data_IF_198395424938
#
_entry.id   IF_198395424938
#
_cell.length_a   1.000
_cell.length_b   1.000
_cell.length_c   1.000
_cell.angle_alpha   90.00
_cell.angle_beta   90.00
_cell.angle_gamma   90.00
#
_symmetry.space_group_name_H-M   'P 1'
#
loop_
_entity.id
_entity.type
_entity.pdbx_description
1 polymer ?
#
# COMPACT_ATOMS: atom_id res chain seq x y z
N UNK A 1 -15.83 15.46 -21.54
CA UNK A 1 -14.02 15.34 -20.93
C UNK A 1 -13.96 17.15 -20.15
N UNK A 2 -14.13 17.54 -18.90
CA UNK A 2 -13.20 18.37 -18.56
C UNK A 2 -11.87 17.53 -17.65
N UNK A 3 -10.60 18.21 -18.09
CA UNK A 3 -9.80 17.69 -17.85
C UNK A 3 -9.13 18.64 -16.70
N UNK A 4 -8.89 18.21 -15.03
CA UNK A 4 -8.73 18.56 -14.13
C UNK A 4 -7.33 18.36 -14.38
N UNK A 5 -6.56 19.51 -14.12
CA UNK A 5 -5.51 19.71 -13.61
C UNK A 5 -5.29 19.44 -12.33
N UNK A 6 -4.64 18.25 -12.10
CA UNK A 6 -4.42 17.58 -10.47
C UNK A 6 -2.90 18.36 -10.51
N UNK A 7 -2.97 19.75 -9.84
CA UNK A 7 -1.59 19.73 -9.51
C UNK A 7 -1.03 19.11 -8.38
N UNK A 8 -0.44 17.47 -8.28
CA UNK A 8 -0.15 16.99 -7.75
C UNK A 8 0.42 16.94 -6.17
N UNK A 9 0.24 18.39 -5.69
CA UNK A 9 1.16 18.73 -4.65
C UNK A 9 0.03 19.44 -3.53
N UNK A 10 -0.87 19.21 -3.45
CA UNK A 10 -1.68 19.74 -2.07
C UNK A 10 -2.25 18.22 -1.60
N UNK A 11 -1.38 18.28 -0.45
CA UNK A 11 -1.60 17.30 0.75
C UNK A 11 -2.86 18.12 1.64
N UNK A 12 -3.98 17.39 0.73
CA UNK A 12 -5.44 17.91 1.37
C UNK A 12 -5.46 16.59 2.92
N UNK A 13 -4.85 15.98 3.16
CA UNK A 13 -4.73 15.17 3.94
C UNK A 13 -4.44 15.59 5.39
N UNK A 14 -3.91 16.75 5.40
CA UNK A 14 -3.43 17.33 7.00
C UNK A 14 -3.60 18.43 7.22
N UNK A 15 -4.89 18.79 7.01
CA UNK A 15 -6.10 20.31 6.96
C UNK A 15 -6.84 19.90 8.01
N UNK A 16 -6.65 19.11 8.98
CA UNK A 16 -7.73 19.04 10.36
C UNK A 16 -6.97 18.99 11.38
N UNK A 17 -5.97 19.51 11.76
CA UNK A 17 -5.59 20.06 13.29
C UNK A 17 -6.46 21.39 13.58
N UNK A 18 -6.80 21.79 14.71
CA UNK A 18 -8.51 22.30 15.24
C UNK A 18 -7.17 24.23 14.80
N UNK A 19 -8.31 24.76 13.99
CA UNK A 19 -8.04 25.96 13.77
C UNK A 19 -8.88 26.66 12.68
N UNK A 20 -8.68 27.95 12.94
CA UNK A 20 -9.90 28.67 12.01
C UNK A 20 -9.67 27.85 10.36
N UNK A 21 -10.48 27.40 9.53
CA UNK A 21 -10.82 27.27 8.72
C UNK A 21 -10.44 28.65 7.47
N UNK A 22 -9.28 28.54 7.32
CA UNK A 22 -8.82 29.90 6.38
C UNK A 22 -9.53 29.67 4.56
N UNK A 23 -10.56 29.87 4.72
CA UNK A 23 -11.32 29.42 3.10
C UNK A 23 -10.49 29.96 2.41
N UNK A 24 -9.42 31.38 1.82
CA UNK A 24 -8.97 32.15 1.17
C UNK A 24 -7.93 31.21 0.46
N UNK A 25 -7.34 30.30 1.28
CA UNK A 25 -6.43 29.07 0.58
C UNK A 25 -6.90 27.85 -0.12
N UNK A 26 -8.29 27.45 -0.04
CA UNK A 26 -8.67 26.19 -0.99
C UNK A 26 -9.61 26.93 -2.18
N UNK A 27 -9.46 26.57 -3.36
CA UNK A 27 -10.53 26.59 -4.45
C UNK A 27 -11.51 26.17 -3.84
N UNK A 28 -12.98 26.82 -4.22
CA UNK A 28 -14.26 26.83 -4.50
C UNK A 28 -14.71 26.00 -4.59
N UNK A 29 -14.22 24.42 -5.80
CA UNK A 29 -14.82 23.58 -5.71
C UNK A 29 -13.87 22.80 -5.14
N UNK A 30 -12.90 22.73 -3.70
CA UNK A 30 -12.49 21.63 -3.27
C UNK A 30 -12.96 21.48 -1.92
N UNK A 31 -13.60 23.29 -1.84
CA UNK A 31 -14.81 22.79 -0.25
C UNK A 31 -15.78 21.68 -0.64
N UNK A 32 -16.07 21.21 0.50
CA UNK A 32 -16.81 20.39 0.70
C UNK A 32 -18.15 20.72 1.35
N UNK A 33 -19.22 21.40 0.19
CA UNK A 33 -20.51 21.85 0.12
C UNK A 33 -21.42 20.95 0.30
N UNK A 34 -21.38 19.76 -0.11
CA UNK A 34 -22.39 18.39 -0.03
C UNK A 34 -22.45 17.63 0.96
N UNK A 35 -23.35 17.62 1.97
CA UNK A 35 -23.54 16.68 2.85
C UNK A 35 -24.77 15.29 2.54
N UNK A 36 -24.07 13.78 2.78
CA UNK A 36 -24.95 13.08 2.66
C UNK A 36 -25.09 12.44 4.09
N UNK A 37 -26.44 12.10 4.55
CA UNK A 37 -26.70 11.75 5.50
C UNK A 37 -27.58 9.86 5.82
N UNK A 38 -26.95 8.67 6.76
CA UNK A 38 -26.96 7.74 6.65
C UNK A 38 -27.32 7.21 8.04
N UNK A 39 -28.65 6.45 8.33
CA UNK A 39 -29.03 6.21 9.75
C UNK A 39 -27.93 4.31 9.47
N UNK A 40 -27.69 4.13 10.77
CA UNK A 40 -26.96 3.05 11.10
C UNK A 40 -27.71 2.50 12.15
N UNK A 41 -27.60 0.89 12.48
CA UNK A 41 -28.28 0.39 13.32
C UNK A 41 -26.82 0.12 14.30
N UNK A 42 -27.29 -0.32 15.46
CA UNK A 42 -25.92 -0.42 16.76
C UNK A 42 -24.72 -1.39 16.45
N UNK A 43 -24.73 -2.32 15.70
CA UNK A 43 -24.20 -3.39 14.91
C UNK A 43 -23.02 -2.87 13.85
N UNK A 44 -23.89 -2.04 13.07
CA UNK A 44 -23.24 -1.09 11.29
C UNK A 44 -22.56 -0.32 12.36
N UNK A 45 -22.86 0.41 13.67
CA UNK A 45 -22.08 1.71 14.22
C UNK A 45 -20.81 0.92 14.83
N UNK A 46 -21.16 -0.12 15.14
CA UNK A 46 -19.84 -1.28 16.24
C UNK A 46 -18.41 -1.41 15.19
N UNK A 47 -18.76 -1.62 13.79
CA UNK A 47 -18.50 -2.39 12.43
C UNK A 47 -17.65 -0.99 11.69
N UNK A 48 -18.23 0.19 11.83
CA UNK A 48 -17.76 1.55 11.46
C UNK A 48 -16.36 1.81 12.50
N UNK A 49 -16.69 1.82 13.75
CA UNK A 49 -15.67 1.98 14.61
C UNK A 49 -14.59 1.30 14.90
N UNK A 50 -14.86 -0.01 14.47
CA UNK A 50 -13.73 -0.47 14.05
C UNK A 50 -13.04 -0.53 13.04
N UNK A 51 -13.63 -0.61 11.98
CA UNK A 51 -12.82 -0.42 10.81
C UNK A 51 -12.20 1.01 10.76
N UNK A 52 -12.65 1.96 11.24
CA UNK A 52 -12.19 3.54 11.16
C UNK A 52 -11.09 3.52 11.83
N UNK A 53 -10.52 3.02 13.13
CA UNK A 53 -9.56 2.95 14.06
C UNK A 53 -9.45 4.45 14.21
N UNK A 54 -8.05 5.09 14.00
CA UNK A 54 -7.93 6.70 14.27
C UNK A 54 -8.69 7.62 13.76
N UNK A 55 -9.11 7.55 12.52
CA UNK A 55 -9.62 8.49 11.69
C UNK A 55 -10.75 9.23 12.28
N UNK A 56 -11.33 10.25 12.02
CA UNK A 56 -12.79 10.83 12.07
C UNK A 56 -13.70 9.56 11.30
N UNK A 57 -15.36 9.72 12.13
CA UNK A 57 -15.99 9.16 11.41
C UNK A 57 -16.25 9.58 9.83
N UNK A 58 -16.97 11.03 9.58
CA UNK A 58 -16.77 11.55 8.33
C UNK A 58 -15.65 11.48 7.18
N UNK A 59 -14.24 11.54 7.84
CA UNK A 59 -13.28 11.83 7.07
C UNK A 59 -13.13 10.15 6.85
N UNK A 60 -13.04 8.91 7.55
CA UNK A 60 -13.08 7.92 7.02
C UNK A 60 -14.18 7.96 6.02
N UNK A 61 -15.39 8.05 6.44
CA UNK A 61 -16.24 7.26 5.03
C UNK A 61 -15.95 7.92 4.26
N UNK A 62 -15.62 9.16 3.68
CA UNK A 62 -15.04 9.77 2.44
C UNK A 62 -14.43 9.24 1.87
N UNK A 63 -13.09 8.80 2.52
CA UNK A 63 -11.93 7.82 2.25
C UNK A 63 -12.40 6.60 1.44
N UNK A 64 -13.54 6.14 2.35
CA UNK A 64 -14.04 4.54 2.00
C UNK A 64 -14.72 4.71 0.31
N UNK A 65 -15.49 5.48 0.48
CA UNK A 65 -16.56 5.62 -0.70
C UNK A 65 -15.61 6.19 -1.87
N UNK A 66 -14.35 6.95 -1.58
CA UNK A 66 -13.90 7.17 -3.07
C UNK A 66 -12.39 6.45 -2.89
N UNK A 67 -12.31 5.16 -2.43
CA UNK A 67 -11.45 4.37 -2.59
C UNK A 67 -10.31 4.82 -2.08
N UNK A 68 -10.00 5.89 -1.47
CA UNK A 68 -8.75 6.35 -0.60
C UNK A 68 -7.58 6.07 0.13
N UNK A 69 -8.42 5.00 0.98
CA UNK A 69 -8.07 4.28 1.71
C UNK A 69 -6.73 3.69 1.44
N UNK A 70 -5.75 3.35 2.56
CA UNK A 70 -4.68 2.86 2.00
C UNK A 70 -5.30 1.04 1.72
N UNK A 71 -4.46 1.07 0.33
CA UNK A 71 -5.00 -0.57 0.28
C UNK A 71 -4.41 -1.43 1.44
N UNK A 72 -5.79 -2.13 1.79
CA UNK A 72 -4.83 -3.25 2.95
C UNK A 72 -4.73 -4.19 1.85
N UNK A 73 -3.28 -4.65 2.43
CA UNK A 73 -2.82 -5.57 1.74
C UNK A 73 -3.49 -6.71 1.39
N UNK A 74 -4.13 -7.33 0.48
CA UNK A 74 -4.93 -8.79 0.74
C UNK A 74 -3.82 -10.02 1.81
N UNK A 75 -4.85 -10.57 2.51
CA UNK A 75 -3.85 -11.22 3.51
C UNK A 75 -2.86 -12.46 2.93
N UNK A 76 -3.63 -12.89 1.58
CA UNK A 76 -2.85 -13.47 1.00
C UNK A 76 -1.13 -12.80 0.63
N UNK A 77 -1.32 -12.09 0.41
CA UNK A 77 -0.08 -11.60 -0.17
C UNK A 77 0.43 -11.05 0.70
N UNK A 78 0.27 -10.88 1.80
CA UNK A 78 1.10 -10.45 3.37
C UNK A 78 2.43 -11.26 3.55
N UNK A 79 2.13 -12.24 3.03
CA UNK A 79 3.32 -13.35 2.95
C UNK A 79 4.79 -13.44 1.63
N UNK A 80 4.05 -13.08 0.77
CA UNK A 80 4.69 -12.86 -0.49
C UNK A 80 5.76 -11.32 -0.22
N UNK A 81 4.93 -10.04 0.35
CA UNK A 81 5.50 -8.85 0.66
C UNK A 81 6.60 -8.91 2.06
N UNK A 82 6.49 -9.69 2.78
CA UNK A 82 7.23 -10.05 3.60
C UNK A 82 9.00 -10.93 3.05
N UNK A 83 8.64 -11.65 2.49
CA UNK A 83 9.57 -11.99 1.85
C UNK A 83 10.78 -11.40 0.82
N UNK A 84 9.10 -10.49 0.24
CA UNK A 84 10.39 -9.51 -0.58
C UNK A 84 11.19 -8.56 -0.26
N UNK A 85 10.15 -8.22 1.42
CA UNK A 85 10.81 -6.52 1.82
C UNK A 85 12.31 -7.64 2.44
N UNK A 86 12.54 -8.86 2.83
CA UNK A 86 13.70 -9.13 3.55
C UNK A 86 14.59 -9.28 2.19
N UNK A 87 14.25 -9.62 1.08
CA UNK A 87 15.57 -9.49 0.22
C UNK A 87 15.61 -7.80 -0.20
N UNK A 88 14.72 -7.09 -0.87
CA UNK A 88 15.32 -6.24 -0.41
C UNK A 88 16.35 -5.39 0.43
N UNK A 89 16.22 -5.59 1.89
CA UNK A 89 17.20 -5.08 2.90
C UNK A 89 18.14 -5.87 2.46
N UNK A 90 18.50 -6.88 2.04
CA UNK A 90 19.72 -7.68 1.87
C UNK A 90 20.25 -7.20 0.88
N UNK A 91 19.83 -6.42 -0.24
CA UNK A 91 20.22 -5.90 -0.88
C UNK A 91 20.71 -4.54 -1.18
N UNK A 92 19.56 -3.82 0.12
CA UNK A 92 20.24 -2.43 0.76
C UNK A 92 21.45 -2.62 1.17
N UNK A 93 21.46 -3.52 1.77
CA UNK A 93 22.86 -3.81 2.70
C UNK A 93 24.35 -4.07 1.88
N UNK A 94 23.95 -4.90 0.80
CA UNK A 94 24.97 -4.76 -0.26
C UNK A 94 25.35 -4.02 -0.87
N UNK A 95 24.78 -3.17 -1.74
CA UNK A 95 24.50 -1.81 -2.01
C UNK A 95 25.30 -0.59 -1.32
N UNK A 96 24.83 -0.49 -0.41
CA UNK A 96 25.69 0.52 0.98
C UNK A 96 26.90 0.15 1.06
N UNK A 97 27.48 -1.15 1.34
CA UNK A 97 28.59 -1.40 1.39
C UNK A 97 29.47 -1.46 0.13
N UNK A 98 28.87 -1.50 -1.50
CA UNK A 98 29.61 -1.17 -2.44
C UNK A 98 29.59 0.56 -2.40
N UNK A 99 28.80 1.43 -1.86
CA UNK A 99 28.74 2.37 -2.17
C UNK A 99 29.62 3.40 -0.73
N UNK A 100 30.40 2.14 -0.11
CA UNK A 100 30.85 2.80 1.19
C UNK A 100 32.41 2.76 0.71
N UNK A 101 33.00 1.55 0.13
CA UNK A 101 33.97 1.33 -0.31
C UNK A 101 34.99 2.70 -1.47
N UNK A 102 36.07 2.53 -1.17
CA UNK A 102 37.30 3.77 -1.89
C UNK A 102 37.23 3.45 -3.28
N UNK A 103 37.17 4.46 -4.56
CA UNK A 103 37.48 4.50 -5.71
C UNK A 103 38.49 3.52 -6.42
N UNK A 104 39.85 3.10 -5.72
CA UNK A 104 40.28 2.24 -5.99
C UNK A 104 40.42 0.92 -5.64
N UNK A 105 39.20 0.51 -4.40
CA UNK A 105 39.09 -1.42 -4.30
C UNK A 105 38.24 -1.44 -5.18
N UNK A 106 38.95 -3.06 -5.89
CA UNK A 106 38.38 -3.52 -6.96
C UNK A 106 37.27 -4.63 -6.09
N UNK A 107 35.92 -5.02 -6.64
CA UNK A 107 34.97 -5.74 -6.19
C UNK A 107 35.27 -6.79 -6.10
N UNK A 108 35.38 -7.46 -5.05
CA UNK A 108 35.73 -8.96 -4.23
C UNK A 108 35.00 -9.72 -5.16
N UNK A 109 35.43 -11.19 -5.48
CA UNK A 109 34.79 -12.29 -6.27
C UNK A 109 33.61 -12.43 -4.96
N UNK A 110 33.49 -12.60 -3.93
CA UNK A 110 32.88 -12.62 -3.14
C UNK A 110 31.71 -11.41 -2.71
N UNK A 111 31.84 -10.75 -2.80
CA UNK A 111 30.47 -9.28 -3.05
C UNK A 111 30.08 -9.65 -4.52
N UNK A 112 30.75 -10.17 -5.70
CA UNK A 112 29.75 -10.53 -7.15
C UNK A 112 29.63 -11.58 -6.59
N UNK A 113 29.67 -12.57 -6.15
CA UNK A 113 28.74 -13.76 -5.77
C UNK A 113 27.41 -13.49 -4.59
N UNK A 114 27.71 -12.88 -4.01
CA UNK A 114 27.03 -12.44 -3.02
C UNK A 114 25.46 -11.40 -3.78
N UNK A 115 26.03 -10.83 -4.15
CA UNK A 115 25.25 -10.11 -5.75
C UNK A 115 24.66 -11.24 -6.21
N UNK A 116 24.92 -11.80 -6.95
CA UNK A 116 24.26 -12.94 -7.73
C UNK A 116 23.43 -13.94 -7.14
N UNK A 117 23.81 -14.01 -6.29
CA UNK A 117 22.95 -15.20 -5.41
C UNK A 117 21.84 -14.34 -4.56
N UNK A 118 21.54 -12.92 -4.21
CA UNK A 118 20.56 -12.21 -3.93
C UNK A 118 19.51 -12.21 -5.29
N UNK A 119 20.42 -12.10 -6.53
CA UNK A 119 19.40 -11.91 -7.40
C UNK A 119 18.54 -13.17 -8.32
N UNK A 120 19.10 -14.22 -7.53
CA UNK A 120 18.59 -15.47 -8.01
C UNK A 120 17.89 -15.62 -6.70
N UNK A 121 17.88 -15.67 -5.71
CA UNK A 121 16.66 -15.56 -4.70
C UNK A 121 15.40 -14.41 -4.72
N UNK A 122 15.76 -13.70 -5.43
CA UNK A 122 14.66 -12.32 -5.79
C UNK A 122 14.19 -12.98 -6.87
N UNK A 123 14.56 -13.17 -8.00
CA UNK A 123 14.33 -14.34 -9.22
C UNK A 123 13.04 -15.49 -8.89
N UNK A 124 13.87 -16.51 -8.26
CA UNK A 124 12.98 -17.57 -7.71
C UNK A 124 12.04 -17.54 -6.90
N UNK A 125 11.68 -16.01 -5.87
CA UNK A 125 10.82 -15.49 -4.96
C UNK A 125 9.47 -14.32 -5.96
N UNK A 126 10.13 -13.85 -7.26
CA UNK A 126 9.57 -13.57 -8.30
C UNK A 126 8.21 -14.15 -9.06
N UNK A 127 9.36 -14.96 -9.58
CA UNK A 127 8.74 -16.44 -10.59
C UNK A 127 8.28 -17.55 -10.36
N UNK A 128 8.58 -17.90 -8.96
CA UNK A 128 8.16 -19.46 -8.43
C UNK A 128 6.62 -19.43 -8.99
N UNK A 129 6.23 -20.22 -9.08
CA UNK A 129 4.59 -20.81 -9.57
C UNK A 129 3.69 -20.57 -7.94
N UNK A 130 4.90 -21.64 -7.05
CA UNK A 130 4.35 -21.66 -5.51
C UNK A 130 3.97 -20.63 -4.85
N UNK A 131 4.29 -19.34 -5.78
CA UNK A 131 3.85 -18.35 -4.95
C UNK A 131 2.33 -17.44 -5.13
N UNK A 132 2.18 -18.21 -6.49
CA UNK A 132 0.95 -17.50 -7.63
C UNK A 132 0.41 -18.89 -7.99
N UNK A 133 0.07 -19.80 -7.77
CA UNK A 133 -0.57 -21.26 -7.73
C UNK A 133 -1.24 -20.66 -6.67
N UNK A 134 -2.89 -20.12 -7.40
CA UNK A 134 -3.84 -20.25 -6.42
C UNK A 134 -4.35 -21.60 -6.35
N UNK A 135 -4.67 -22.34 -4.82
CA UNK A 135 -5.28 -23.20 -4.68
C UNK A 135 -5.69 -23.85 -5.73
N UNK A 136 -5.39 -24.87 -5.97
CA UNK A 136 -6.14 -25.60 -7.46
C UNK A 136 -7.06 -26.11 -6.56
N UNK A 137 -8.57 -25.39 -6.36
CA UNK A 137 -9.53 -26.55 -6.39
C UNK A 137 -9.90 -27.31 -7.01
N UNK A 138 -9.64 -28.22 -6.99
CA UNK A 138 -9.34 -29.18 -7.88
C UNK A 138 -10.95 -29.45 -8.07
N UNK A 139 -11.43 -29.56 -9.26
CA UNK A 139 -12.98 -30.40 -9.57
C UNK A 139 -14.06 -30.63 -8.63
N UNK A 140 -14.67 -29.58 -8.15
CA UNK A 140 -16.49 -30.09 -7.12
C UNK A 140 -16.80 -30.31 -8.19
N UNK A 141 -17.02 -31.70 -8.99
CA UNK A 141 -17.53 -32.08 -9.53
C UNK A 141 -18.69 -32.50 -9.28
N UNK A 142 -19.64 -32.13 -8.70
CA UNK A 142 -21.01 -32.84 -8.32
C UNK A 142 -21.25 -33.76 -8.79
N UNK A 143 -21.17 -35.08 -8.15
CA UNK A 143 -21.63 -36.39 -8.42
C UNK A 143 -23.10 -36.28 -8.47
N UNK A 144 -23.98 -35.80 -8.96
CA UNK A 144 -25.79 -36.14 -8.61
C UNK A 144 -25.64 -37.71 -9.96
N UNK A 145 -26.63 -38.15 -9.09
CA UNK A 145 -27.84 -39.50 -9.76
C UNK A 145 -27.61 -39.60 -10.84
#
# INVERSE_FOLDING_TARGET
>A
MHKINYSDDIDLSKTSRRGSFNKSKIPSEAVRSYCVSVRLNVEELQLLNIKRGSYKKGEWLRMASLQKLPPVIPTINTKAWKALTDISQKLNRIATHIDCKSKDSQLTHTELFAVKRQLEELRTNLLSDSIWSLPNEGYAEDSQG
#
